data_IF_906510170305
#
_entry.id   IF_906510170305
#
_cell.length_a   1.000
_cell.length_b   1.000
_cell.length_c   1.000
_cell.angle_alpha   90.00
_cell.angle_beta   90.00
_cell.angle_gamma   90.00
#
_symmetry.space_group_name_H-M   'P 1'
#
loop_
_entity.id
_entity.type
_entity.pdbx_description
1 polymer ?
#
# COMPACT_ATOMS: atom_id res chain seq x y z
N UNK A 1 33.45 -6.07 27.63
CA UNK A 1 33.57 -5.12 28.89
C UNK A 1 33.12 -4.77 29.83
N UNK A 2 33.68 -5.44 31.05
CA UNK A 2 32.79 -5.29 32.23
C UNK A 2 33.57 -4.38 33.28
N UNK A 3 32.98 -3.25 33.13
CA UNK A 3 33.01 -2.42 34.03
C UNK A 3 31.73 -1.59 34.48
N UNK A 4 31.27 -1.68 35.53
CA UNK A 4 30.20 -1.46 36.13
C UNK A 4 30.23 0.28 36.75
N UNK A 5 30.20 1.10 34.98
CA UNK A 5 29.99 2.90 35.48
C UNK A 5 29.01 3.19 36.51
N UNK A 6 29.76 3.82 37.26
CA UNK A 6 28.67 4.15 38.02
C UNK A 6 27.88 5.65 37.57
N UNK A 7 28.61 6.14 36.77
CA UNK A 7 28.24 7.19 35.73
C UNK A 7 28.04 6.85 33.94
N UNK A 8 26.90 6.42 33.42
CA UNK A 8 26.99 6.06 32.36
C UNK A 8 27.11 7.00 31.09
N UNK A 9 27.26 8.55 32.14
CA UNK A 9 27.16 9.29 30.87
C UNK A 9 28.18 10.09 30.02
N UNK A 10 29.76 10.09 30.19
CA UNK A 10 30.47 10.18 29.65
C UNK A 10 30.66 9.02 28.44
N UNK A 11 29.74 7.72 28.59
CA UNK A 11 30.40 6.56 27.71
C UNK A 11 28.86 6.84 26.47
N UNK A 12 28.01 7.16 26.80
CA UNK A 12 26.82 7.90 26.58
C UNK A 12 27.53 8.89 25.24
N UNK A 13 28.02 9.87 25.57
CA UNK A 13 28.22 10.77 24.35
C UNK A 13 29.70 10.66 23.99
N UNK A 14 30.49 9.76 24.02
CA UNK A 14 31.52 8.84 23.08
C UNK A 14 30.94 8.23 21.88
N UNK A 15 29.99 7.07 22.81
CA UNK A 15 29.44 6.25 22.03
C UNK A 15 28.17 6.90 20.51
N UNK A 16 27.69 8.27 21.17
CA UNK A 16 26.89 8.77 20.36
C UNK A 16 27.78 9.65 19.07
N UNK A 17 29.05 9.93 19.54
CA UNK A 17 29.83 10.92 18.93
C UNK A 17 30.28 9.44 17.93
N UNK A 18 30.83 8.64 17.92
CA UNK A 18 31.42 7.55 17.25
C UNK A 18 30.57 6.74 16.38
N UNK A 19 29.32 6.69 16.61
CA UNK A 19 28.32 6.07 15.93
C UNK A 19 27.65 4.22 16.98
N UNK A 20 28.35 3.68 18.05
CA UNK A 20 28.25 3.17 18.78
C UNK A 20 26.69 3.18 19.64
N UNK A 21 25.76 3.77 19.08
CA UNK A 21 24.54 3.58 20.10
C UNK A 21 23.84 2.04 19.86
N UNK A 22 23.51 1.41 18.99
CA UNK A 22 23.60 -0.25 19.47
C UNK A 22 24.10 -0.74 20.35
N UNK A 23 25.15 -0.93 20.39
CA UNK A 23 26.26 -1.45 21.29
C UNK A 23 25.69 -0.76 22.52
N UNK A 24 26.05 0.44 22.76
CA UNK A 24 25.65 1.25 24.14
C UNK A 24 24.39 0.72 24.48
N UNK A 25 23.19 1.19 23.98
CA UNK A 25 21.69 0.83 24.35
C UNK A 25 21.54 -0.67 24.52
N UNK A 26 22.49 -1.82 23.92
CA UNK A 26 22.76 -3.23 24.39
C UNK A 26 23.49 -3.42 26.18
N UNK A 27 24.65 -2.71 26.00
CA UNK A 27 25.35 -2.60 27.23
C UNK A 27 24.41 -1.89 28.41
N UNK A 28 23.70 -0.76 28.38
CA UNK A 28 22.77 -0.38 29.15
C UNK A 28 21.69 -1.09 29.61
N UNK A 29 20.88 -1.71 28.34
CA UNK A 29 20.10 -2.62 28.83
C UNK A 29 19.77 -4.20 29.38
N UNK A 30 21.59 -4.89 29.29
CA UNK A 30 21.69 -5.91 29.89
C UNK A 30 22.13 -4.89 31.42
N UNK A 31 22.91 -4.10 31.92
CA UNK A 31 23.20 -3.36 32.97
C UNK A 31 22.23 -2.95 33.92
N UNK A 32 20.94 -2.86 33.06
CA UNK A 32 19.69 -2.36 33.88
C UNK A 32 19.36 -1.17 33.97
N UNK A 33 20.33 -0.30 33.29
CA UNK A 33 20.41 1.15 33.09
C UNK A 33 19.37 1.62 32.56
N UNK A 34 17.71 1.28 32.97
CA UNK A 34 17.15 2.15 31.29
C UNK A 34 16.76 3.48 31.58
N UNK A 35 16.90 4.04 32.82
CA UNK A 35 16.68 5.73 32.67
C UNK A 35 17.79 6.17 32.13
N UNK A 36 19.05 5.80 31.78
CA UNK A 36 20.09 6.13 31.07
C UNK A 36 19.83 6.33 29.86
N UNK A 37 19.11 5.51 29.34
CA UNK A 37 18.49 4.86 28.16
C UNK A 37 17.43 6.16 27.59
N UNK A 38 16.41 6.05 28.48
CA UNK A 38 15.57 7.26 28.12
C UNK A 38 16.48 8.65 28.34
N UNK A 39 17.24 9.19 29.18
CA UNK A 39 17.62 10.25 29.12
C UNK A 39 18.61 10.34 28.28
N UNK A 40 19.45 9.48 27.28
CA UNK A 40 19.79 9.66 26.04
C UNK A 40 19.18 10.22 25.14
N UNK A 41 17.47 9.40 24.57
CA UNK A 41 16.90 9.43 23.49
C UNK A 41 16.13 11.08 23.78
N UNK A 42 15.72 11.51 25.15
CA UNK A 42 15.18 12.68 25.22
C UNK A 42 16.07 13.93 25.25
N UNK A 43 17.30 13.73 25.87
CA UNK A 43 17.97 15.09 26.10
C UNK A 43 19.22 14.91 25.05
N UNK A 44 19.77 13.96 24.49
CA UNK A 44 21.07 13.89 24.30
C UNK A 44 21.11 14.02 22.97
N UNK A 45 20.06 13.26 22.50
CA UNK A 45 20.20 12.67 20.40
C UNK A 45 18.22 11.86 20.41
N UNK A 46 17.59 12.65 20.06
CA UNK A 46 16.10 11.85 19.94
C UNK A 46 16.07 11.55 18.64
N UNK A 47 17.17 11.89 17.48
CA UNK A 47 17.14 11.25 16.01
C UNK A 47 17.52 10.03 16.08
N UNK A 48 18.37 9.71 17.35
CA UNK A 48 18.86 7.96 17.25
C UNK A 48 17.98 7.17 17.88
N UNK A 49 16.65 8.09 18.63
CA UNK A 49 15.82 6.99 18.73
C UNK A 49 14.97 5.79 18.22
N UNK A 50 15.11 5.72 16.68
CA UNK A 50 14.79 4.70 16.43
C UNK A 50 15.74 3.16 16.24
N UNK A 51 17.52 3.81 16.48
CA UNK A 51 18.37 2.34 16.60
C UNK A 51 18.35 2.07 17.63
N UNK A 52 18.19 3.22 18.83
CA UNK A 52 17.90 2.52 20.59
C UNK A 52 16.41 1.61 20.25
N UNK A 53 15.55 2.24 20.00
CA UNK A 53 14.07 1.33 20.21
C UNK A 53 14.43 -0.42 18.92
N UNK A 54 15.39 0.08 17.73
CA UNK A 54 15.76 -0.87 17.25
C UNK A 54 16.46 -2.24 17.53
N UNK A 55 17.53 -1.57 18.53
CA UNK A 55 18.70 -2.48 19.43
C UNK A 55 17.46 -2.97 20.70
N UNK A 56 16.89 -2.45 21.12
CA UNK A 56 15.60 -2.84 22.24
C UNK A 56 14.93 -4.15 22.09
N UNK A 57 14.43 -4.23 21.02
CA UNK A 57 13.91 -4.75 20.04
C UNK A 57 14.48 -6.38 20.05
N UNK A 58 15.97 -6.17 19.50
CA UNK A 58 16.74 -7.09 19.18
C UNK A 58 17.13 -8.11 20.89
N UNK A 59 17.23 -6.95 22.02
CA UNK A 59 17.61 -7.24 23.19
C UNK A 59 16.38 -7.82 24.17
N UNK A 60 15.21 -8.14 23.18
CA UNK A 60 13.55 -8.67 23.72
C UNK A 60 13.30 -7.34 24.97
N UNK A 61 13.32 -6.37 24.96
CA UNK A 61 13.09 -5.69 25.84
C UNK A 61 11.68 -5.36 25.89
N UNK A 62 11.03 -5.12 27.00
CA UNK A 62 9.37 -5.52 26.78
C UNK A 62 9.00 -4.47 26.46
N UNK A 63 7.28 -4.64 25.86
CA UNK A 63 7.23 -3.42 24.88
C UNK A 63 6.39 -2.40 25.50
N UNK A 64 6.19 -2.69 26.50
CA UNK A 64 5.49 -1.35 27.16
C UNK A 64 6.48 -0.46 27.56
N UNK A 65 7.69 -0.91 27.59
CA UNK A 65 8.90 0.24 28.31
C UNK A 65 9.45 0.68 26.32
N UNK A 66 9.30 -0.15 25.74
CA UNK A 66 10.08 0.12 24.40
C UNK A 66 8.38 1.56 23.70
N UNK A 67 7.15 1.29 24.41
CA UNK A 67 5.99 2.22 23.71
C UNK A 67 6.35 3.19 24.83
N UNK A 68 6.41 3.45 26.08
CA UNK A 68 6.59 4.44 26.75
C UNK A 68 7.78 5.23 26.19
N UNK A 69 9.08 4.98 25.99
CA UNK A 69 9.96 5.43 25.42
C UNK A 69 9.72 6.70 23.86
N UNK A 70 8.96 6.01 23.39
CA UNK A 70 8.49 6.43 21.95
C UNK A 70 7.61 7.32 22.03
N UNK A 71 6.50 7.43 22.76
CA UNK A 71 5.75 8.48 23.31
C UNK A 71 6.53 9.30 23.64
N UNK A 72 7.73 9.48 24.81
CA UNK A 72 7.89 10.37 25.15
C UNK A 72 8.88 11.14 24.07
N UNK A 73 9.61 10.81 23.23
CA UNK A 73 10.03 11.45 21.95
C UNK A 73 9.22 11.68 20.78
N UNK A 74 7.72 11.98 20.76
CA UNK A 74 6.93 11.71 20.04
C UNK A 74 7.16 12.62 18.77
N UNK A 75 7.55 13.59 18.99
CA UNK A 75 7.45 15.37 18.31
C UNK A 75 8.60 14.88 17.65
N UNK A 76 9.70 14.84 18.00
CA UNK A 76 10.98 15.03 17.13
C UNK A 76 12.04 13.16 16.75
N UNK A 77 11.11 12.06 16.60
CA UNK A 77 11.19 11.20 15.94
C UNK A 77 10.75 11.05 15.04
N UNK A 78 12.22 10.94 14.02
CA UNK A 78 11.62 10.32 12.71
C UNK A 78 11.11 9.14 12.48
N UNK A 79 9.98 8.83 11.32
CA UNK A 79 8.98 7.68 11.42
C UNK A 79 9.16 6.80 10.45
N UNK A 80 10.11 7.53 9.30
CA UNK A 80 10.60 6.47 8.24
C UNK A 80 11.76 5.28 8.98
N UNK A 81 13.10 5.87 9.59
CA UNK A 81 13.81 4.69 9.73
C UNK A 81 13.12 4.28 11.02
N UNK A 82 12.28 4.64 12.01
CA UNK A 82 11.90 3.91 13.10
C UNK A 82 10.64 2.69 12.85
N UNK A 83 10.17 2.88 11.35
CA UNK A 83 9.08 1.68 10.59
C UNK A 83 10.24 1.28 10.31
N UNK A 84 11.53 1.71 9.47
CA UNK A 84 12.29 0.64 8.44
C UNK A 84 13.66 -0.34 10.02
N UNK A 85 13.23 0.32 11.20
CA UNK A 85 13.94 -0.70 12.25
C UNK A 85 12.77 -1.98 12.64
N UNK A 86 11.48 -1.03 13.14
CA UNK A 86 10.50 -2.17 13.10
C UNK A 86 10.53 -3.00 12.25
N UNK A 87 10.19 -3.07 10.81
CA UNK A 87 10.00 -4.13 9.78
C UNK A 87 11.02 -5.02 9.60
N UNK A 88 12.33 -4.68 9.66
CA UNK A 88 13.47 -5.58 9.37
C UNK A 88 13.14 -6.45 10.40
N UNK A 89 12.46 -6.90 11.85
CA UNK A 89 12.89 -7.84 12.75
C UNK A 89 11.57 -8.38 13.32
N UNK A 90 10.39 -9.30 12.40
CA UNK A 90 9.85 -9.92 13.24
C UNK A 90 8.34 -9.04 13.17
N UNK A 91 8.31 -8.35 12.63
CA UNK A 91 7.13 -7.63 12.07
C UNK A 91 6.31 -6.88 13.26
N UNK A 92 7.20 -6.30 14.01
CA UNK A 92 6.51 -5.17 15.35
C UNK A 92 5.92 -4.52 14.84
N UNK A 93 5.73 -4.04 13.97
CA UNK A 93 5.02 -3.16 13.21
C UNK A 93 3.60 -2.32 14.30
N UNK A 94 2.94 -3.70 14.98
CA UNK A 94 1.86 -3.37 15.65
C UNK A 94 2.54 -2.54 17.01
N UNK A 95 3.84 -2.58 16.99
CA UNK A 95 4.15 -1.76 18.32
C UNK A 95 3.83 -0.44 18.35
N UNK A 96 3.63 0.02 16.84
CA UNK A 96 3.78 1.22 16.59
C UNK A 96 2.40 1.88 16.29
N UNK A 97 1.28 0.96 16.46
CA UNK A 97 0.01 1.45 16.31
C UNK A 97 -0.42 2.41 17.09
N UNK A 98 -0.56 2.63 18.15
CA UNK A 98 -1.06 3.70 19.07
C UNK A 98 -0.44 5.01 19.02
N UNK A 99 1.32 4.95 18.49
CA UNK A 99 1.75 5.98 18.08
C UNK A 99 1.28 6.95 16.56
N UNK A 100 1.07 6.21 15.81
CA UNK A 100 1.13 6.05 14.55
C UNK A 100 -0.86 6.86 14.78
N UNK A 101 -1.59 6.06 15.20
CA UNK A 101 -2.66 6.63 15.41
C UNK A 101 -3.00 8.17 16.33
N UNK A 102 -1.79 8.01 17.18
CA UNK A 102 -2.16 9.42 18.05
C UNK A 102 -1.53 10.39 16.96
N UNK A 103 -0.84 10.16 16.13
CA UNK A 103 0.03 11.26 15.14
C UNK A 103 -1.37 11.62 13.87
N UNK A 104 -2.49 10.63 13.55
CA UNK A 104 -3.24 10.28 12.54
C UNK A 104 -4.15 11.42 13.36
N UNK A 105 -3.92 11.37 14.51
CA UNK A 105 -6.01 12.18 15.20
C UNK A 105 -5.06 13.77 15.33
N UNK A 106 -3.45 13.81 15.37
CA UNK A 106 -3.24 15.12 15.35
C UNK A 106 -3.39 15.97 14.69
N UNK A 107 -3.89 15.44 13.25
CA UNK A 107 -3.80 15.87 11.80
C UNK A 107 -3.08 15.73 10.81
N UNK A 108 -1.90 14.88 11.11
CA UNK A 108 -0.77 14.46 10.70
C UNK A 108 -0.76 14.13 8.74
N UNK A 109 -0.10 14.19 8.23
CA UNK A 109 -0.42 14.54 7.11
C UNK A 109 0.87 12.97 6.27
N UNK A 110 1.87 13.01 7.29
CA UNK A 110 3.01 12.65 6.70
C UNK A 110 2.90 11.33 6.26
N UNK A 111 2.64 11.36 4.88
CA UNK A 111 2.98 9.50 4.04
C UNK A 111 3.56 8.40 4.44
N UNK A 112 4.80 8.44 5.42
CA UNK A 112 5.33 7.18 6.05
C UNK A 112 4.35 7.16 7.53
N UNK A 113 3.68 7.91 7.75
CA UNK A 113 2.75 7.59 8.83
C UNK A 113 2.12 7.02 8.49
N UNK A 114 1.17 7.41 7.52
CA UNK A 114 0.23 6.37 6.84
C UNK A 114 0.32 5.26 6.20
N UNK A 115 2.05 5.31 5.72
CA UNK A 115 1.86 3.72 4.76
C UNK A 115 1.80 2.74 5.96
N UNK A 116 3.13 3.06 7.17
CA UNK A 116 3.52 2.43 8.00
C UNK A 116 1.76 2.05 8.98
N UNK A 117 0.90 3.04 9.22
CA UNK A 117 -0.41 2.16 9.85
C UNK A 117 -0.66 1.54 8.68
N UNK A 118 -1.12 1.74 7.28
CA UNK A 118 -1.84 0.88 6.41
C UNK A 118 -1.36 -0.48 6.77
N UNK A 119 0.16 -0.87 6.99
CA UNK A 119 0.59 -1.84 6.63
C UNK A 119 0.31 -2.80 7.96
N UNK A 120 0.02 -2.16 9.25
CA UNK A 120 -0.23 -2.25 10.40
C UNK A 120 -1.23 -2.85 10.42
N UNK A 121 -2.66 -2.25 9.39
CA UNK A 121 -3.60 -2.84 9.62
C UNK A 121 -4.28 -3.67 8.54
N UNK A 122 -3.43 -3.82 7.55
CA UNK A 122 -3.41 -4.58 6.30
C UNK A 122 -2.97 -6.38 7.16
N UNK A 123 -1.72 -5.87 8.38
CA UNK A 123 -0.99 -7.16 8.91
C UNK A 123 -2.40 -7.69 10.43
N UNK A 124 -3.36 -6.94 10.72
CA UNK A 124 -3.75 -7.11 11.44
C UNK A 124 -5.47 -7.62 10.85
N UNK A 125 -5.64 -7.61 9.76
CA UNK A 125 -6.94 -7.85 9.03
C UNK A 125 -7.75 -7.06 9.19
N UNK A 126 -7.55 -5.66 9.65
CA UNK A 126 -8.43 -4.77 10.51
C UNK A 126 -9.25 -3.86 9.74
N UNK A 127 -10.55 -4.30 8.61
CA UNK A 127 -11.17 -3.55 7.93
C UNK A 127 -10.28 -2.77 6.61
N UNK A 128 -8.91 -3.33 6.25
CA UNK A 128 -8.16 -3.06 5.46
C UNK A 128 -8.63 -2.10 4.06
N UNK A 129 -9.53 -2.69 3.36
CA UNK A 129 -10.28 -2.12 2.42
C UNK A 129 -10.85 -0.47 2.94
N UNK A 130 -11.42 -0.36 4.09
CA UNK A 130 -12.07 0.57 4.26
C UNK A 130 -10.60 1.53 4.40
N UNK A 131 -9.32 1.44 4.67
CA UNK A 131 -8.59 2.29 5.47
C UNK A 131 -7.95 3.08 4.03
N UNK A 132 -7.66 1.47 3.33
CA UNK A 132 -7.05 1.80 1.91
C UNK A 132 -8.35 2.97 1.03
N UNK A 133 -9.48 2.82 0.93
CA UNK A 133 -10.49 3.49 0.37
C UNK A 133 -10.65 5.08 0.54
N UNK A 134 -10.51 5.31 2.55
CA UNK A 134 -10.95 6.54 3.07
C UNK A 134 -9.77 7.44 2.95
N UNK A 135 -8.06 6.77 3.55
CA UNK A 135 -7.29 7.67 3.80
C UNK A 135 -6.26 8.31 2.19
N UNK A 136 -6.24 9.38 2.52
CA UNK A 136 -5.81 10.34 1.07
C UNK A 136 -4.24 10.48 0.83
N UNK A 137 -4.02 9.92 2.27
CA UNK A 137 -2.20 10.26 2.64
C UNK A 137 -1.43 8.80 2.43
N UNK A 138 -1.51 8.05 2.24
CA UNK A 138 -0.73 6.86 2.18
C UNK A 138 0.06 6.76 0.47
N UNK A 139 0.81 6.59 0.62
CA UNK A 139 1.36 5.90 -0.96
C UNK A 139 1.26 4.90 -1.55
N UNK A 140 0.40 4.80 -2.14
CA UNK A 140 -0.71 3.73 -3.34
C UNK A 140 0.82 2.54 -3.67
N UNK A 141 2.23 3.13 -4.27
CA UNK A 141 3.07 1.75 -4.59
C UNK A 141 3.93 1.38 -3.28
N UNK A 142 3.85 2.19 -2.20
CA UNK A 142 4.16 1.46 -1.35
C UNK A 142 3.56 0.66 -0.34
N UNK A 143 2.14 0.93 0.04
CA UNK A 143 1.42 0.08 0.30
C UNK A 143 0.93 -1.00 -0.72
N UNK A 144 0.52 -0.74 -1.67
CA UNK A 144 -0.40 -1.75 -2.51
C UNK A 144 1.06 -3.22 -2.91
N UNK A 145 2.00 -2.97 -3.38
CA UNK A 145 3.80 -3.41 -3.07
C UNK A 145 3.80 -4.39 -1.95
N UNK A 146 3.55 -3.68 -0.53
CA UNK A 146 3.44 -4.58 0.52
C UNK A 146 2.18 -5.74 0.46
N UNK A 147 0.75 -4.89 0.22
CA UNK A 147 -0.73 -5.81 -0.21
C UNK A 147 -0.27 -6.76 -0.97
N UNK A 148 0.59 -6.87 -2.09
CA UNK A 148 0.78 -7.96 -2.71
C UNK A 148 1.60 -9.33 -2.21
N UNK A 149 1.75 -9.28 -1.44
CA UNK A 149 2.70 -10.52 -0.76
C UNK A 149 1.54 -10.85 0.19
N UNK A 150 0.27 -10.18 0.49
CA UNK A 150 -0.49 -11.12 1.85
C UNK A 150 -1.48 -10.89 0.98
N UNK A 151 -2.41 -9.85 0.41
CA UNK A 151 -3.78 -9.98 -0.15
C UNK A 151 -3.91 -8.67 -1.71
N UNK A 152 -3.70 -9.92 -2.82
CA UNK A 152 -3.33 -9.19 -4.10
C UNK A 152 -4.69 -8.85 -4.33
N UNK A 153 -5.77 -8.57 -3.79
CA UNK A 153 -7.42 -7.91 -4.15
C UNK A 153 -7.10 -6.41 -3.36
N UNK A 154 -6.70 -6.53 -1.86
CA UNK A 154 -6.07 -5.27 -1.42
C UNK A 154 -5.15 -4.89 -2.03
N UNK A 155 -4.27 -5.13 -2.99
CA UNK A 155 -3.04 -4.34 -3.51
C UNK A 155 -3.98 -3.74 -4.89
N UNK A 156 -4.90 -4.33 -5.38
CA UNK A 156 -5.69 -3.30 -6.55
C UNK A 156 -6.80 -2.41 -5.81
N UNK A 157 -6.66 -2.34 -4.89
CA UNK A 157 -7.72 -0.67 -4.26
C UNK A 157 -6.73 -0.17 -3.94
N UNK A 158 -5.11 -0.19 -3.23
CA UNK A 158 -4.41 0.58 -3.23
C UNK A 158 -4.12 1.57 -4.40
N UNK A 159 -4.25 0.19 -5.41
CA UNK A 159 -3.55 0.82 -6.65
C UNK A 159 -3.96 1.96 -7.21
N UNK A 160 -5.61 1.44 -7.60
CA UNK A 160 -6.84 1.92 -7.95
C UNK A 160 -6.82 3.50 -7.72
N UNK A 161 -6.66 3.76 -5.99
CA UNK A 161 -6.47 4.88 -5.94
C UNK A 161 -5.29 5.74 -6.04
N UNK A 162 -3.93 5.00 -6.17
CA UNK A 162 -2.96 6.20 -6.75
C UNK A 162 -2.87 5.88 -7.93
N UNK A 163 -3.99 5.49 -8.74
CA UNK A 163 -3.79 5.33 -10.42
C UNK A 163 -1.99 4.98 -10.92
N UNK A 164 -2.12 3.79 -10.08
CA UNK A 164 -0.86 3.05 -10.23
C UNK A 164 -1.45 2.12 -11.54
N UNK A 165 -1.66 2.32 -12.93
CA UNK A 165 -2.37 1.38 -13.82
C UNK A 165 -1.30 0.34 -13.96
N UNK A 166 0.07 0.50 -14.12
CA UNK A 166 1.40 -0.50 -14.72
C UNK A 166 1.56 -1.52 -13.29
N UNK A 167 1.65 -1.03 -12.22
CA UNK A 167 1.45 -2.09 -11.05
C UNK A 167 0.71 -2.79 -10.73
N UNK A 168 -0.83 -2.29 -11.06
CA UNK A 168 -2.54 -3.27 -11.00
C UNK A 168 -2.44 -4.12 -11.80
N UNK A 169 -2.29 -3.74 -12.95
CA UNK A 169 -1.77 -4.95 -14.27
C UNK A 169 -0.55 -5.93 -13.95
N UNK A 170 0.23 -5.66 -13.64
CA UNK A 170 1.14 -6.73 -13.27
C UNK A 170 0.56 -7.71 -11.83
N UNK A 171 0.03 -6.98 -11.32
CA UNK A 171 -0.11 -7.91 -9.84
C UNK A 171 -1.64 -8.79 -10.33
N UNK A 172 -2.32 -8.07 -10.94
CA UNK A 172 -3.64 -8.73 -11.61
C UNK A 172 -3.43 -9.79 -12.68
N UNK A 173 -2.81 -9.64 -13.68
CA UNK A 173 -1.78 -10.67 -14.24
C UNK A 173 -1.16 -11.91 -13.71
N UNK A 174 -0.55 -11.29 -12.77
CA UNK A 174 0.25 -12.72 -11.65
C UNK A 174 -0.71 -13.22 -11.10
N UNK A 175 -1.49 -12.68 -10.53
CA UNK A 175 -2.66 -13.54 -9.76
C UNK A 175 -4.00 -14.45 -10.22
N UNK A 176 -4.06 -13.94 -11.48
CA UNK A 176 -5.22 -14.59 -12.48
C UNK A 176 -6.67 -13.43 -11.92
N UNK A 177 -6.48 -11.81 -11.40
CA UNK A 177 -7.59 -11.28 -11.07
C UNK A 177 -8.10 -10.78 -12.18
N UNK A 178 -8.26 -11.24 -13.44
CA UNK A 178 -8.40 -10.74 -14.56
C UNK A 178 -10.13 -9.91 -14.32
N UNK A 179 -10.92 -10.19 -13.59
CA UNK A 179 -12.17 -9.69 -12.62
C UNK A 179 -11.91 -8.05 -12.35
N UNK A 180 -11.44 -7.67 -12.10
CA UNK A 180 -10.65 -7.29 -11.44
C UNK A 180 -10.11 -5.84 -12.37
N UNK A 181 -9.48 -6.55 -12.80
CA UNK A 181 -8.79 -5.42 -14.02
C UNK A 181 -9.46 -5.48 -15.08
N UNK A 182 -10.85 -6.11 -15.24
CA UNK A 182 -11.70 -5.36 -16.32
C UNK A 182 -12.13 -4.58 -15.75
N UNK A 183 -12.67 -4.29 -14.57
CA UNK A 183 -13.25 -3.53 -13.83
C UNK A 183 -12.52 -2.23 -13.90
N UNK A 184 -11.57 -2.24 -13.65
CA UNK A 184 -10.71 -1.50 -13.43
C UNK A 184 -10.10 -0.53 -15.11
N UNK A 185 -10.12 -1.28 -16.07
CA UNK A 185 -10.37 -0.70 -17.15
C UNK A 185 -11.02 -0.03 -17.65
N UNK A 186 -12.91 -0.75 -17.74
CA UNK A 186 -13.99 0.18 -18.26
C UNK A 186 -14.01 1.22 -17.25
N UNK A 187 -13.78 1.29 -15.60
CA UNK A 187 -13.99 2.44 -14.83
C UNK A 187 -12.84 3.51 -15.34
N UNK A 188 -11.48 3.34 -15.87
CA UNK A 188 -10.38 4.60 -16.10
C UNK A 188 -11.24 5.10 -17.38
N UNK A 189 -11.58 4.27 -18.64
CA UNK A 189 -11.57 4.57 -19.71
C UNK A 189 -10.63 5.62 -20.28
N UNK A 190 -8.99 4.69 -20.47
CA UNK A 190 -8.06 5.28 -20.47
C UNK A 190 -7.82 4.69 -21.91
N UNK A 191 -7.29 5.82 -22.81
CA UNK A 191 -6.90 4.88 -24.19
C UNK A 191 -5.51 4.11 -24.62
N UNK A 192 -4.91 4.88 -23.35
CA UNK A 192 -3.45 4.09 -23.14
C UNK A 192 -2.92 2.90 -22.59
N UNK A 193 -3.98 3.23 -21.29
CA UNK A 193 -4.58 1.82 -20.61
C UNK A 193 -5.14 0.93 -21.80
N UNK A 194 -6.05 0.59 -22.12
CA UNK A 194 -6.34 -0.15 -23.31
C UNK A 194 -5.92 -0.66 -24.12
N UNK A 195 -4.72 0.07 -24.63
CA UNK A 195 -3.98 -0.35 -25.42
C UNK A 195 -2.49 -1.29 -24.97
N UNK A 196 -1.92 -1.00 -23.85
CA UNK A 196 -1.54 -1.52 -23.32
C UNK A 196 -1.92 -3.19 -22.77
N UNK A 197 -3.14 -2.92 -22.42
CA UNK A 197 -3.80 -4.37 -21.77
C UNK A 197 -4.27 -5.10 -23.79
N UNK A 198 -4.49 -4.70 -24.24
CA UNK A 198 -4.76 -5.41 -25.73
C UNK A 198 -3.68 -5.54 -26.46
N UNK A 199 -2.29 -5.32 -25.82
CA UNK A 199 -1.12 -5.73 -26.70
C UNK A 199 -1.74 -6.64 -27.07
N UNK A 200 -1.07 -7.24 -28.57
CA UNK A 200 -0.88 -8.91 -29.17
C UNK A 200 -0.08 -9.32 -28.38
N UNK A 201 1.35 -9.17 -27.90
CA UNK A 201 2.61 -9.76 -26.85
C UNK A 201 2.18 -10.12 -25.79
N UNK A 202 0.64 -9.57 -25.23
CA UNK A 202 0.11 -9.86 -23.39
C UNK A 202 -0.48 -11.07 -23.70
N UNK A 203 0.11 -12.39 -23.35
CA UNK A 203 -0.16 -13.54 -22.83
C UNK A 203 -1.75 -13.44 -22.35
N UNK A 204 -2.03 -12.60 -21.48
CA UNK A 204 -3.32 -12.62 -20.75
C UNK A 204 -4.44 -11.98 -21.41
N UNK A 205 -4.48 -11.42 -22.66
CA UNK A 205 -5.21 -10.87 -23.52
C UNK A 205 -6.47 -11.20 -23.57
N UNK A 206 -6.27 -12.47 -23.97
CA UNK A 206 -7.81 -13.18 -24.34
C UNK A 206 -8.74 -13.20 -22.90
N UNK A 207 -7.77 -13.92 -21.76
CA UNK A 207 -8.33 -13.79 -20.21
C UNK A 207 -9.03 -12.43 -19.99
N UNK A 208 -8.58 -11.36 -19.69
CA UNK A 208 -8.53 -10.04 -19.07
C UNK A 208 -10.28 -9.93 -20.32
N UNK A 209 -10.10 -9.82 -21.65
CA UNK A 209 -11.34 -9.59 -22.98
C UNK A 209 -12.70 -10.52 -22.51
N UNK A 210 -12.51 -11.81 -22.06
CA UNK A 210 -13.39 -12.52 -21.53
C UNK A 210 -14.16 -12.06 -20.47
N UNK A 211 -13.05 -11.57 -19.29
CA UNK A 211 -13.95 -11.04 -18.01
C UNK A 211 -14.53 -9.53 -18.29
N UNK A 212 -13.77 -9.03 -18.94
CA UNK A 212 -14.18 -7.68 -19.39
C UNK A 212 -15.99 -7.48 -20.31
N UNK A 213 -16.06 -8.53 -21.54
CA UNK A 213 -17.50 -9.13 -21.60
C UNK A 213 -18.46 -9.94 -20.54
N UNK A 214 -17.82 -10.76 -19.99
CA UNK A 214 -18.73 -11.37 -19.41
C UNK A 214 -19.09 -10.63 -18.00
N UNK A 215 -18.48 -9.67 -17.46
CA UNK A 215 -18.58 -9.50 -16.00
C UNK A 215 -18.56 -7.84 -15.87
N UNK A 216 -17.12 -6.82 -16.72
CA UNK A 216 -17.24 -5.71 -16.16
C UNK A 216 -18.45 -4.67 -17.26
N UNK A 217 -18.65 -5.24 -18.60
CA UNK A 217 -19.63 -4.47 -19.13
C UNK A 217 -21.08 -4.59 -18.14
N UNK A 218 -21.72 -5.88 -18.20
CA UNK A 218 -23.14 -5.96 -18.04
C UNK A 218 -23.13 -5.48 -16.47
N UNK A 219 -21.97 -5.36 -15.61
CA UNK A 219 -22.20 -4.64 -14.54
C UNK A 219 -22.37 -3.06 -14.66
N UNK A 220 -21.32 -2.43 -15.90
CA UNK A 220 -21.24 -1.42 -15.98
C UNK A 220 -22.48 -0.64 -16.72
N UNK A 221 -22.97 0.77 -15.87
CA UNK A 221 -24.33 1.14 -16.32
C UNK A 221 -24.18 2.92 -17.16
N UNK A 222 -22.68 2.86 -17.01
CA UNK A 222 -22.16 3.79 -18.09
C UNK A 222 -21.93 3.87 -19.31
N UNK A 223 -23.41 4.33 -20.29
CA UNK A 223 -22.72 4.61 -22.02
C UNK A 223 -21.47 5.38 -22.29
N UNK A 224 -20.99 5.83 -21.55
CA UNK A 224 -19.36 6.11 -22.29
C UNK A 224 -18.55 5.03 -21.68
N UNK A 225 -18.12 4.04 -20.38
CA UNK A 225 -17.61 3.25 -20.23
C UNK A 225 -17.71 2.15 -21.33
N UNK A 226 -18.95 1.97 -21.93
CA UNK A 226 -19.23 0.76 -23.02
C UNK A 226 -18.69 1.12 -24.42
N UNK A 227 -18.76 2.74 -24.61
CA UNK A 227 -18.29 3.58 -26.08
C UNK A 227 -17.07 3.20 -25.83
N UNK A 228 -16.26 3.63 -24.93
CA UNK A 228 -14.83 3.52 -24.67
C UNK A 228 -14.13 2.37 -25.26
N UNK A 229 -14.86 1.37 -24.61
CA UNK A 229 -14.57 0.03 -23.96
C UNK A 229 -14.43 -0.77 -25.88
N UNK A 230 -15.81 -0.27 -26.61
CA UNK A 230 -16.19 -0.39 -27.86
C UNK A 230 -14.70 0.23 -28.85
N UNK A 231 -14.70 1.28 -28.62
CA UNK A 231 -13.61 2.21 -29.46
C UNK A 231 -12.30 1.55 -29.31
N UNK A 232 -11.68 1.23 -27.91
CA UNK A 232 -10.65 0.53 -27.68
C UNK A 232 -10.49 -0.87 -28.77
N UNK A 233 -11.62 -1.54 -28.38
CA UNK A 233 -11.61 -2.79 -29.15
C UNK A 233 -11.48 -2.78 -30.90
N UNK A 234 -12.35 -1.68 -31.02
CA UNK A 234 -12.14 -1.60 -32.70
C UNK A 234 -10.47 -0.75 -33.29
N UNK A 235 -10.38 -0.67 -32.59
CA UNK A 235 -8.97 0.10 -32.34
C UNK A 235 -7.22 -0.76 -32.28
N UNK A 236 -7.81 -1.98 -31.57
CA UNK A 236 -7.14 -3.14 -31.52
C UNK A 236 -7.48 -4.28 -32.17
N UNK A 237 -8.16 -4.36 -33.52
CA UNK A 237 -9.04 -5.22 -34.39
C UNK A 237 -9.51 -6.40 -33.87
N UNK A 238 -10.46 -6.29 -33.38
CA UNK A 238 -11.17 -7.21 -31.93
C UNK A 238 -12.77 -7.38 -32.33
N UNK A 239 -12.83 -7.38 -33.82
CA UNK A 239 -14.26 -7.38 -34.47
C UNK A 239 -15.20 -8.63 -33.98
N UNK A 240 -14.86 -9.79 -34.01
CA UNK A 240 -15.56 -11.10 -33.56
C UNK A 240 -15.50 -10.46 -32.16
N UNK A 241 -14.91 -10.04 -31.11
CA UNK A 241 -15.19 -10.25 -29.69
C UNK A 241 -16.17 -8.76 -29.31
N UNK A 242 -16.09 -7.67 -29.88
CA UNK A 242 -16.86 -6.70 -29.96
C UNK A 242 -18.55 -6.95 -30.56
N UNK A 243 -18.50 -7.97 -31.32
CA UNK A 243 -20.23 -8.88 -32.33
C UNK A 243 -20.57 -9.50 -30.49
N UNK A 244 -20.15 -10.40 -30.31
CA UNK A 244 -19.94 -11.17 -29.08
C UNK A 244 -20.64 -9.95 -27.99
N UNK A 245 -20.02 -8.94 -27.66
CA UNK A 245 -20.06 -7.75 -26.63
C UNK A 245 -21.35 -7.40 -26.65
N UNK A 246 -21.51 -6.84 -28.06
CA UNK A 246 -22.84 -6.07 -28.46
C UNK A 246 -24.01 -7.24 -28.55
N UNK A 247 -24.23 -7.59 -28.84
CA UNK A 247 -25.14 -9.25 -28.33
C UNK A 247 -25.66 -9.01 -27.29
N UNK A 248 -24.67 -9.06 -26.03
CA UNK A 248 -24.28 -9.50 -24.55
C UNK A 248 -25.27 -8.24 -24.24
N UNK A 249 -24.86 -7.08 -24.24
CA UNK A 249 -25.21 -5.64 -24.00
C UNK A 249 -26.96 -5.60 -24.06
N UNK A 250 -27.07 -5.93 -25.79
CA UNK A 250 -28.13 -5.61 -26.37
C UNK A 250 -29.55 -7.08 -25.50
N UNK A 251 -28.75 -7.75 -25.24
CA UNK A 251 -30.25 -9.29 -24.82
C UNK A 251 -29.93 -9.07 -23.15
N UNK A 252 -29.25 -8.11 -22.33
CA UNK A 252 -29.20 -7.89 -20.89
C UNK A 252 -29.36 -6.76 -20.56
N UNK A 253 -29.07 -5.52 -21.05
CA UNK A 253 -29.10 -4.22 -20.35
C UNK A 253 -30.22 -3.09 -21.55
N UNK A 254 -31.39 -3.49 -20.91
CA UNK A 254 -32.57 -2.63 -21.66
C UNK A 254 -32.68 -1.21 -21.45
N UNK A 255 -31.37 -0.47 -21.01
CA UNK A 255 -30.96 1.13 -20.54
C UNK A 255 -30.56 1.14 -21.86
N UNK A 256 -29.71 0.24 -22.62
CA UNK A 256 -28.90 0.69 -23.62
C UNK A 256 -29.30 0.69 -25.20
N UNK A 257 -30.61 0.34 -25.12
CA UNK A 257 -31.41 0.25 -26.15
C UNK A 257 -32.10 1.34 -27.01
N UNK A 258 -31.76 2.23 -26.16
CA UNK A 258 -32.23 3.73 -26.58
C UNK A 258 -31.13 4.82 -26.76
N UNK A 259 -29.44 4.25 -27.15
CA UNK A 259 -28.28 5.33 -26.99
C UNK A 259 -28.19 5.26 -28.69
N UNK A 260 -28.67 6.31 -29.63
CA UNK A 260 -28.84 5.87 -30.99
C UNK A 260 -26.74 6.18 -31.73
N UNK A 261 -25.84 6.33 -30.59
CA UNK A 261 -24.69 6.09 -30.82
C UNK A 261 -24.11 4.63 -31.01
N UNK A 262 -25.19 4.27 -30.13
CA UNK A 262 -24.14 2.48 -29.87
C UNK A 262 -25.39 1.72 -30.74
N UNK A 263 -26.76 2.04 -31.66
CA UNK A 263 -27.59 1.42 -32.85
C UNK A 263 -26.29 1.78 -33.51
N UNK A 264 -26.27 2.54 -34.10
CA UNK A 264 -25.34 3.71 -35.28
C UNK A 264 -23.77 2.77 -35.50
N UNK A 265 -23.24 2.39 -34.23
CA UNK A 265 -21.75 1.24 -33.78
C UNK A 265 -22.45 -0.02 -34.59
N UNK A 266 -23.95 -0.04 -33.67
CA UNK A 266 -24.11 -2.05 -34.12
C UNK A 266 -24.31 -1.95 -35.59
N UNK A 267 -24.78 -1.27 -35.76
CA UNK A 267 -25.05 -0.95 -37.54
C UNK A 267 -23.98 -1.27 -38.79
N UNK A 268 -23.14 -0.43 -38.23
CA UNK A 268 -21.46 -0.30 -38.77
C UNK A 268 -20.63 -1.31 -38.53
N UNK A 269 -20.55 -2.52 -37.63
CA UNK A 269 -19.75 -3.54 -37.78
C UNK A 269 -20.77 -4.70 -37.75
N UNK A 270 -22.03 -5.07 -37.96
CA UNK A 270 -22.93 -5.98 -38.91
C UNK A 270 -22.73 -5.72 -40.18
#
# INVERSE_FOLDING_TARGET
MEAKLPDARPLINVCDRFGFVPDLTHYLYTSNMLRYIEGYVQKVNPGNAPLVVGQLLDDECPEDFIKGLILSVRSLLPVEPLVAECEKRWNRLRLLSQFLEHLVSEGSQDVHVHNALGKIIIDSNNNPEHFLTTNPYYDSRVVGKYCEKRDPTLAVVAYRRGQCDDELINVTNKNSLFKLQARYVVERMDADLWEKVLNPDNAYRRQLIDQVVSTALPESKSPEQVSASVKAFMTADLPHELIELLEKIVLQNSAFSGNFNLQNLLILTA
#
